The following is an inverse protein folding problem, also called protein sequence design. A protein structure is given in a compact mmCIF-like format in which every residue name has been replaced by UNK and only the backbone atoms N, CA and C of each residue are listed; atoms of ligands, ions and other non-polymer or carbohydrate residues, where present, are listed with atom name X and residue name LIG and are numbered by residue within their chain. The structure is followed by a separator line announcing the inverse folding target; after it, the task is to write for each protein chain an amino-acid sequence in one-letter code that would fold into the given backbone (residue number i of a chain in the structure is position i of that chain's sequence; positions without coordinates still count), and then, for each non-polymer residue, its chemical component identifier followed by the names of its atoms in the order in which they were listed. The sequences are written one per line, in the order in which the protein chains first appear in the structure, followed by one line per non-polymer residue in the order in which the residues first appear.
data_IF_218634336459
#
_entry.id   IF_218634336459
#
_cell.length_a   1.000
_cell.length_b   1.000
_cell.length_c   1.000
_cell.angle_alpha   90.00
_cell.angle_beta   90.00
_cell.angle_gamma   90.00
#
_symmetry.space_group_name_H-M   'P 1'
#
loop_
_entity.id
_entity.type
_entity.pdbx_description
1 polymer ?
#
# COMPACT_ATOMS: atom_id res chain seq x y z
N UNK A 1 17.07 -5.40 -3.90
CA UNK A 1 15.61 -5.43 -3.58
C UNK A 1 14.66 -3.31 -2.97
N UNK A 2 13.71 -3.60 -3.67
CA UNK A 2 12.94 -2.45 -3.62
C UNK A 2 13.21 -1.39 -2.56
N UNK A 3 12.68 -0.47 -1.87
CA UNK A 3 12.16 0.02 -0.94
C UNK A 3 11.03 1.00 -1.45
N UNK A 4 10.11 0.85 -0.11
CA UNK A 4 8.69 2.15 -0.54
C UNK A 4 9.87 3.37 -0.03
N UNK A 5 9.69 4.16 -0.90
CA UNK A 5 10.03 5.76 -0.37
C UNK A 5 8.93 6.63 -0.06
N UNK A 6 7.85 6.48 -0.38
CA UNK A 6 7.00 7.51 -0.24
C UNK A 6 5.62 6.26 -0.37
N UNK A 7 4.72 6.52 0.89
CA UNK A 7 3.44 6.06 0.83
C UNK A 7 2.83 6.71 1.10
N UNK A 8 1.58 7.39 0.67
CA UNK A 8 0.62 9.05 0.88
C UNK A 8 -0.71 8.01 0.53
N UNK A 9 -1.49 8.03 2.19
CA UNK A 9 -2.60 7.24 1.62
C UNK A 9 -3.59 8.25 0.73
N UNK A 10 -4.38 7.81 -0.24
CA UNK A 10 -5.55 8.40 -0.95
C UNK A 10 -6.81 8.53 -0.78
N UNK A 11 -7.84 9.04 -1.15
CA UNK A 11 -8.92 8.76 -0.95
C UNK A 11 -9.31 7.41 -1.74
N UNK A 12 -10.48 6.50 -1.53
CA UNK A 12 -11.06 5.35 -1.24
C UNK A 12 -9.93 4.18 -1.36
N UNK A 13 -8.96 3.89 0.03
CA UNK A 13 -8.66 2.95 -0.25
C UNK A 13 -7.38 2.74 -0.73
N UNK A 14 -6.86 3.83 -1.09
CA UNK A 14 -5.42 3.76 -2.40
C UNK A 14 -4.58 3.98 -1.73
N UNK A 15 -3.12 4.05 -1.68
CA UNK A 15 -1.83 4.92 -1.54
C UNK A 15 -0.83 4.86 -2.55
N UNK A 16 -0.35 6.22 -3.02
CA UNK A 16 0.27 6.50 -3.76
C UNK A 16 1.94 6.32 -3.10
N UNK A 17 2.24 5.23 -4.02
CA UNK A 17 3.74 4.65 -3.80
C UNK A 17 4.53 4.93 -4.75
N UNK A 18 5.84 5.56 -4.39
CA UNK A 18 7.21 5.38 -5.01
C UNK A 18 8.57 4.54 -4.36
N UNK A 19 9.16 3.65 -5.21
CA UNK A 19 9.67 2.91 -4.75
C UNK A 19 10.96 3.47 -5.35
N UNK A 20 12.38 2.77 -4.34
CA UNK A 20 13.96 3.71 -4.55
C UNK A 20 14.00 2.92 -6.09
N UNK A 21 13.41 2.38 -7.05
CA UNK A 21 14.08 1.81 -8.22
C UNK A 21 12.75 2.68 -9.70
N UNK A 22 12.18 3.52 -9.02
CA UNK A 22 11.59 4.25 -9.62
C UNK A 22 10.18 3.97 -10.18
N UNK A 23 9.71 2.96 -9.61
CA UNK A 23 8.54 2.71 -9.86
C UNK A 23 7.56 3.37 -9.00
N UNK A 24 6.51 3.96 -9.46
CA UNK A 24 4.70 4.74 -9.07
C UNK A 24 3.94 4.15 -9.67
N UNK A 25 2.83 4.98 -8.50
CA UNK A 25 1.52 4.44 -8.86
C UNK A 25 1.21 4.21 -7.42
N UNK A 26 -0.70 4.17 -7.82
CA UNK A 26 -1.03 3.88 -6.91
C UNK A 26 -1.45 2.30 -6.04
N UNK A 27 -1.33 2.26 -5.12
CA UNK A 27 -1.79 0.67 -4.91
C UNK A 27 -3.18 0.89 -3.73
N UNK A 28 -4.25 -0.51 -4.41
CA UNK A 28 -4.98 -0.66 -3.96
C UNK A 28 -5.52 -1.54 -3.04
N UNK A 29 -5.06 -1.08 -1.70
CA UNK A 29 -6.03 -2.06 -0.96
C UNK A 29 -7.36 -2.76 -0.49
N UNK A 30 -8.19 -2.05 -1.30
CA UNK A 30 -9.56 -2.81 -1.31
C UNK A 30 -9.69 -4.02 -1.30
N UNK A 31 -9.50 -4.52 -1.96
CA UNK A 31 -9.77 -6.23 -2.22
C UNK A 31 -8.66 -7.16 -1.30
N UNK A 32 -7.85 -6.38 -0.12
CA UNK A 32 -7.69 -6.76 1.37
C UNK A 32 -8.31 -7.01 2.60
N UNK A 33 -9.52 -5.35 2.47
CA UNK A 33 -10.24 -5.02 3.23
C UNK A 33 -10.90 -6.16 4.00
N UNK A 34 -11.21 -7.03 2.90
CA UNK A 34 -12.29 -8.08 3.73
C UNK A 34 -11.78 -9.20 4.47
N UNK A 35 -10.35 -9.37 4.50
CA UNK A 35 -9.80 -9.97 5.61
C UNK A 35 -9.82 -9.54 7.03
N UNK A 36 -9.70 -11.10 7.75
CA UNK A 36 -9.50 -10.05 9.25
C UNK A 36 -8.57 -9.31 9.38
N UNK A 37 -7.17 -9.94 9.19
CA UNK A 37 -6.42 -9.22 9.23
C UNK A 37 -6.05 -7.77 9.14
N UNK A 38 -6.68 -7.60 7.94
CA UNK A 38 -6.48 -5.91 7.47
C UNK A 38 -8.12 -5.10 7.96
N UNK A 39 -8.86 -6.00 8.46
CA UNK A 39 -9.98 -5.22 9.21
C UNK A 39 -10.24 -4.05 9.76
N UNK A 40 -9.51 -3.74 10.76
CA UNK A 40 -9.12 -2.36 10.93
C UNK A 40 -8.67 -1.49 10.16
N UNK A 41 -8.32 -1.66 8.75
CA UNK A 41 -8.29 -0.30 8.10
C UNK A 41 -9.03 0.09 7.39
N UNK A 42 -10.37 -0.74 7.56
CA UNK A 42 -11.76 -0.06 6.65
C UNK A 42 -11.98 1.28 7.70
N UNK A 43 -11.48 1.52 8.74
CA UNK A 43 -11.52 2.65 9.38
C UNK A 43 -10.32 3.85 8.65
N UNK A 44 -10.59 4.86 8.17
CA UNK A 44 -10.53 6.01 7.35
C UNK A 44 -8.94 6.86 8.34
N UNK A 45 -9.42 6.81 9.68
CA UNK A 45 -8.47 7.99 10.27
C UNK A 45 -7.21 7.27 10.74
N UNK A 46 -7.65 5.21 10.70
CA UNK A 46 -6.62 4.71 10.92
C UNK A 46 -5.64 4.14 9.70
N UNK A 47 -6.49 3.80 8.68
CA UNK A 47 -6.26 3.71 7.64
C UNK A 47 -4.57 4.88 7.26
N UNK A 48 -5.16 5.96 7.43
CA UNK A 48 -4.06 7.41 7.12
C UNK A 48 -3.11 7.08 7.61
N UNK A 49 -2.87 6.31 8.87
CA UNK A 49 -1.59 6.22 9.54
C UNK A 49 -0.67 5.55 8.69
N UNK A 50 -0.43 4.69 7.71
CA UNK A 50 0.18 4.37 7.00
C UNK A 50 1.70 4.98 6.67
N UNK A 51 3.02 4.04 6.95
CA UNK A 51 3.50 4.76 6.69
C UNK A 51 4.75 3.40 6.21
N UNK A 52 5.78 3.99 5.11
CA UNK A 52 6.71 3.28 4.62
C UNK A 52 7.64 2.43 5.65
N UNK A 53 7.95 1.39 5.74
CA UNK A 53 8.82 0.37 6.27
C UNK A 53 9.68 -0.08 5.67
N UNK A 54 11.05 -0.70 6.16
CA UNK A 54 12.16 -1.71 5.56
C UNK A 54 11.49 -2.03 4.67
N UNK A 55 10.66 -2.72 4.39
CA UNK A 55 10.20 -3.54 2.76
C UNK A 55 9.34 -3.87 2.24
N UNK A 56 8.47 -2.58 2.60
CA UNK A 56 6.79 -2.59 2.29
C UNK A 56 6.30 -0.99 3.24
N UNK A 57 5.17 -1.56 3.44
CA UNK A 57 4.22 -0.60 3.93
C UNK A 57 3.84 -0.92 4.99
N UNK A 58 3.54 -0.39 6.86
CA UNK A 58 2.47 -0.77 7.88
C UNK A 58 2.06 -0.05 8.11
N UNK A 59 1.54 -0.33 9.13
CA UNK A 59 0.15 0.12 10.29
C UNK A 59 0.92 -0.12 11.28
N UNK A 60 0.16 0.93 12.30
CA UNK A 60 0.76 1.10 14.21
C UNK A 60 0.77 -0.37 14.79
N UNK A 61 -0.04 -0.71 14.03
CA UNK A 61 -0.81 -2.58 14.49
C UNK A 61 -0.27 -3.41 13.61
N UNK A 62 0.85 -3.37 13.36
CA UNK A 62 1.71 -4.59 12.32
C UNK A 62 0.89 -4.82 10.97
N UNK A 63 -0.31 -4.00 10.95
CA UNK A 63 -0.56 -4.74 9.31
C UNK A 63 0.51 -4.07 8.42
N UNK A 64 0.68 -5.31 7.48
CA UNK A 64 2.06 -4.62 6.74
C UNK A 64 1.23 -5.42 4.84
N UNK A 65 2.43 -4.77 4.02
CA UNK A 65 2.21 -5.02 2.77
C UNK A 65 3.81 -4.94 2.05
N UNK A 66 4.33 -6.27 1.45
CA UNK A 66 5.38 -6.41 0.89
C UNK A 66 5.78 -5.34 -0.26
N UNK A 67 7.13 -4.74 -0.61
CA UNK A 67 7.20 -4.38 -1.84
C UNK A 67 6.55 -4.73 -2.86
N UNK A 68 6.93 -6.57 -2.88
CA UNK A 68 7.25 -7.23 -3.63
C UNK A 68 5.72 -7.47 -4.19
N UNK A 69 4.65 -7.29 -3.04
CA UNK A 69 3.02 -6.93 -3.14
C UNK A 69 2.64 -5.89 -4.20
N UNK A 70 2.76 -4.66 -3.33
CA UNK A 70 2.60 -3.73 -3.81
C UNK A 70 2.95 -3.31 -5.03
N UNK A 71 4.06 -4.03 -5.61
CA UNK A 71 5.23 -3.34 -7.09
C UNK A 71 3.88 -4.37 -8.03
N UNK A 72 3.59 -5.67 -7.57
CA UNK A 72 2.80 -6.46 -8.39
C UNK A 72 1.66 -5.49 -9.13
N UNK A 73 0.97 -5.37 -8.34
CA UNK A 73 -0.47 -4.84 -7.97
C UNK A 73 -0.31 -3.64 -8.54
N UNK A 74 0.91 -2.67 -8.58
CA UNK A 74 0.69 -1.72 -9.46
C UNK A 74 0.79 -2.11 -10.62
N UNK A 75 1.75 -2.83 -10.94
CA UNK A 75 1.98 -3.27 -12.81
C UNK A 75 1.04 -4.06 -13.43
N UNK A 76 0.46 -4.90 -12.42
CA UNK A 76 -0.55 -5.68 -13.43
C UNK A 76 -2.28 -5.20 -13.13
N UNK A 77 -2.30 -4.34 -12.20
CA UNK A 77 -3.51 -3.66 -11.97
C UNK A 77 -4.16 -2.15 -12.60
N UNK A 78 -2.87 -1.82 -13.17
CA UNK A 78 -2.87 -0.23 -13.52
C UNK A 78 -3.60 -0.23 -14.87
N UNK A 79 -4.70 0.80 -15.51
CA UNK A 79 -4.95 0.23 -16.78
C UNK A 79 -4.05 0.72 -17.82
N UNK A 80 -4.02 -0.15 -18.45
CA UNK A 80 -3.12 0.13 -20.04
C UNK A 80 -3.57 0.63 -20.80
N UNK A 81 -3.24 1.66 -21.63
CA UNK A 81 -3.53 2.45 -22.61
C UNK A 81 -2.98 2.55 -23.64
#
# INVERSE_FOLDING_TARGET
MDTILKAVPLDNYRIDILTSSGISGAFDVKPYLNGSAFKELKNKSYFRLVRPAHHGIIWPNEQDFSSDTIIWDIQNTQPSN
#
